data_IF_354495118495
#
_entry.id   IF_354495118495
#
_cell.length_a   1.000
_cell.length_b   1.000
_cell.length_c   1.000
_cell.angle_alpha   90.00
_cell.angle_beta   90.00
_cell.angle_gamma   90.00
#
_symmetry.space_group_name_H-M   'P 1'
#
loop_
_entity.id
_entity.type
_entity.pdbx_description
1 polymer ?
#
# COMPACT_ATOMS: atom_id res chain seq x y z
N UNK A 1 5.59 -3.04 15.19
CA UNK A 1 4.14 -3.36 14.95
C UNK A 1 3.60 -4.58 15.89
N UNK A 2 2.99 -4.53 17.05
CA UNK A 2 2.61 -5.56 17.59
C UNK A 2 2.05 -6.67 17.17
N UNK A 3 2.75 -8.56 17.50
CA UNK A 3 2.21 -9.55 16.99
C UNK A 3 1.41 -9.82 17.95
N UNK A 4 -0.11 -9.65 17.58
CA UNK A 4 -1.30 -9.81 18.48
C UNK A 4 -1.93 -11.07 18.25
N UNK A 5 -0.97 -11.95 17.57
CA UNK A 5 -1.49 -13.65 17.54
C UNK A 5 -0.45 -13.80 18.72
N UNK A 6 0.63 -13.29 19.25
CA UNK A 6 1.54 -14.39 19.87
C UNK A 6 0.85 -13.26 21.40
N UNK A 7 0.91 -12.67 21.72
CA UNK A 7 0.03 -11.91 22.56
C UNK A 7 -1.30 -12.72 23.10
N UNK A 8 -1.91 -12.99 22.01
CA UNK A 8 -3.21 -13.79 22.60
C UNK A 8 -3.04 -15.27 22.31
N UNK A 9 -1.71 -16.05 21.43
CA UNK A 9 -1.65 -16.97 22.41
C UNK A 9 -0.90 -17.67 23.38
N UNK A 10 0.08 -16.11 24.03
CA UNK A 10 0.82 -16.14 25.35
C UNK A 10 -0.29 -16.18 26.30
N UNK A 11 -1.62 -15.08 26.84
CA UNK A 11 -2.05 -14.86 27.53
C UNK A 11 -3.70 -14.96 27.07
N UNK A 12 -4.33 -15.45 26.41
CA UNK A 12 -5.98 -14.92 25.65
C UNK A 12 -5.97 -13.78 25.49
N UNK A 13 -7.11 -13.66 25.20
CA UNK A 13 -8.42 -12.22 25.09
C UNK A 13 -7.41 -11.20 26.62
N UNK A 14 -7.69 -11.78 27.87
CA UNK A 14 -7.55 -11.04 28.77
C UNK A 14 -5.97 -10.60 28.69
N UNK A 15 -4.49 -10.75 28.36
CA UNK A 15 -3.21 -10.97 28.01
C UNK A 15 -2.70 -9.32 26.44
N UNK A 16 -3.63 -9.45 25.74
CA UNK A 16 -4.09 -8.91 24.86
C UNK A 16 -4.64 -7.20 25.39
N UNK A 17 -5.75 -7.58 26.16
CA UNK A 17 -6.57 -6.28 27.14
C UNK A 17 -5.26 -5.54 28.22
N UNK A 18 -4.67 -6.60 29.08
CA UNK A 18 -3.18 -6.25 29.87
C UNK A 18 -2.26 -5.84 28.97
N UNK A 19 -1.89 -5.99 27.92
CA UNK A 19 -0.93 -5.20 26.83
C UNK A 19 -1.26 -3.90 26.60
N UNK A 20 -2.38 -3.67 25.68
CA UNK A 20 -3.17 -2.88 25.20
C UNK A 20 -3.68 -1.36 26.93
N UNK A 21 -3.98 -2.09 27.71
CA UNK A 21 -4.00 -1.19 28.85
C UNK A 21 -2.88 -0.36 29.56
N UNK A 22 -1.83 -1.01 29.59
CA UNK A 22 -0.55 -0.93 30.07
C UNK A 22 0.31 0.41 29.54
N UNK A 23 -0.30 0.79 28.55
CA UNK A 23 0.14 2.03 27.09
C UNK A 23 1.63 1.46 26.50
N UNK A 24 1.29 0.57 26.10
CA UNK A 24 2.77 -0.11 25.61
C UNK A 24 2.07 -0.59 24.05
N UNK A 25 1.22 -0.70 23.96
CA UNK A 25 0.38 -0.78 22.49
C UNK A 25 -0.24 0.74 21.61
N UNK A 26 0.77 1.31 20.74
CA UNK A 26 0.24 2.71 20.32
C UNK A 26 -0.44 2.14 19.35
N UNK A 27 -1.30 1.31 18.95
CA UNK A 27 -2.22 1.24 18.02
C UNK A 27 -3.36 0.27 18.59
N UNK A 28 -4.36 0.33 18.43
CA UNK A 28 -5.56 -0.34 19.08
C UNK A 28 -6.03 -1.42 18.09
N UNK A 29 -5.73 -2.93 18.30
CA UNK A 29 -6.55 -3.64 18.09
C UNK A 29 -8.41 -3.73 18.37
N UNK A 30 -9.04 -3.48 17.29
CA UNK A 30 -10.47 -3.37 17.07
C UNK A 30 -11.00 -4.70 17.21
N UNK A 31 -10.97 -5.92 16.36
CA UNK A 31 -11.90 -6.92 16.63
C UNK A 31 -11.23 -8.29 15.80
N UNK A 32 -11.60 -9.55 16.17
CA UNK A 32 -10.73 -10.62 15.72
C UNK A 32 -11.07 -10.88 13.84
N UNK A 33 -10.31 -10.92 13.62
CA UNK A 33 -10.17 -11.05 11.65
C UNK A 33 -10.98 -12.20 11.27
N UNK A 34 -11.61 -12.43 10.25
CA UNK A 34 -12.65 -13.36 9.84
C UNK A 34 -11.55 -14.68 9.77
N UNK A 35 -10.55 -14.71 9.47
CA UNK A 35 -9.56 -15.95 9.58
C UNK A 35 -8.74 -16.10 11.02
N UNK A 36 -9.27 -15.31 11.94
CA UNK A 36 -8.98 -15.83 13.27
C UNK A 36 -7.86 -14.87 13.38
N UNK A 37 -7.28 -15.09 14.74
CA UNK A 37 -5.91 -14.19 14.86
C UNK A 37 -4.63 -14.64 13.85
N UNK A 38 -4.04 -14.13 12.91
CA UNK A 38 -2.61 -13.91 12.18
C UNK A 38 -1.35 -13.69 12.21
N UNK A 39 -0.43 -13.66 12.12
CA UNK A 39 0.78 -13.09 11.65
C UNK A 39 0.58 -12.30 10.40
N UNK A 40 1.57 -10.99 10.20
CA UNK A 40 1.77 -10.27 9.37
C UNK A 40 2.80 -11.25 8.08
N UNK A 41 3.04 -12.00 8.73
CA UNK A 41 4.05 -13.26 7.80
C UNK A 41 3.17 -14.41 7.61
N UNK A 42 2.02 -14.86 7.84
CA UNK A 42 1.25 -15.89 7.37
C UNK A 42 0.84 -15.72 5.74
N UNK A 43 1.65 -16.63 5.15
CA UNK A 43 1.50 -16.58 3.76
C UNK A 43 0.20 -17.11 3.18
N UNK A 44 -0.41 -18.15 4.16
CA UNK A 44 -2.08 -18.51 3.74
C UNK A 44 -2.74 -17.52 3.20
N UNK A 45 -2.68 -16.50 4.99
CA UNK A 45 -3.70 -15.47 4.93
C UNK A 45 -4.09 -14.56 4.01
N UNK A 46 -2.27 -14.10 2.87
CA UNK A 46 -2.07 -13.52 1.64
C UNK A 46 -3.00 -14.04 0.28
N UNK A 47 -2.60 -15.71 0.41
CA UNK A 47 -3.23 -16.31 -0.55
C UNK A 47 -4.77 -16.17 -0.37
N UNK A 48 -5.41 -16.26 0.55
CA UNK A 48 -6.97 -16.24 0.99
C UNK A 48 -7.16 -14.46 0.43
N UNK A 49 -6.59 -13.34 0.91
CA UNK A 49 -6.72 -12.23 0.41
C UNK A 49 -6.88 -11.91 -1.30
N UNK A 50 -5.82 -12.82 -1.71
CA UNK A 50 -5.74 -12.81 -2.96
C UNK A 50 -6.70 -13.11 -3.78
N UNK A 51 -7.31 -14.41 -3.40
CA UNK A 51 -8.80 -14.83 -3.98
C UNK A 51 -10.09 -13.67 -3.90
N UNK A 52 -10.12 -13.37 -2.55
CA UNK A 52 -10.74 -12.50 -2.24
C UNK A 52 -11.25 -11.31 -2.95
N UNK A 53 -10.24 -10.86 -2.83
CA UNK A 53 -9.88 -9.17 -3.42
C UNK A 53 -10.14 -9.51 -5.21
N UNK A 54 -9.85 -10.51 -5.91
CA UNK A 54 -10.04 -10.86 -7.02
C UNK A 54 -11.21 -11.56 -7.29
N UNK A 55 -11.94 -11.70 -6.54
CA UNK A 55 -13.28 -12.26 -6.74
C UNK A 55 -14.11 -11.16 -6.53
N UNK A 56 -13.58 -10.09 -5.85
CA UNK A 56 -14.28 -8.63 -5.40
C UNK A 56 -14.40 -7.83 -6.79
N UNK A 57 -13.23 -8.00 -7.76
CA UNK A 57 -13.05 -7.75 -8.98
C UNK A 57 -11.85 -5.84 -8.08
N UNK A 58 -11.19 -6.53 -7.76
CA UNK A 58 -9.98 -5.16 -7.26
C UNK A 58 -8.72 -5.73 -8.24
N UNK A 59 -8.58 -4.71 -8.67
CA UNK A 59 -7.55 -4.50 -9.46
C UNK A 59 -5.73 -4.44 -8.81
N UNK A 60 -6.04 -3.47 -8.31
CA UNK A 60 -4.53 -3.48 -7.36
C UNK A 60 -5.16 -2.97 -5.86
N UNK A 61 -4.27 -3.19 -4.90
CA UNK A 61 -4.11 -2.62 -3.43
C UNK A 61 -3.34 -1.58 -3.47
N UNK A 62 -3.68 -0.57 -2.64
CA UNK A 62 -2.46 0.35 -1.93
C UNK A 62 -2.07 -0.19 -0.78
N UNK A 63 -0.71 0.07 -1.00
CA UNK A 63 0.48 -0.45 0.67
C UNK A 63 0.57 1.07 1.30
N UNK A 64 0.22 1.29 2.24
CA UNK A 64 0.04 2.82 2.93
C UNK A 64 1.52 2.67 3.43
N UNK A 65 2.57 3.40 3.04
CA UNK A 65 3.83 3.79 3.95
C UNK A 65 4.09 4.97 4.30
N UNK A 66 3.06 6.08 4.54
CA UNK A 66 2.93 7.11 5.25
C UNK A 66 3.73 7.54 6.29
N UNK A 67 4.15 6.48 7.62
CA UNK A 67 4.64 5.70 8.18
C UNK A 67 6.24 5.61 8.15
N UNK A 68 6.46 5.56 7.14
CA UNK A 68 8.02 5.03 6.68
C UNK A 68 8.77 3.70 7.18
N UNK A 69 7.55 3.34 7.10
CA UNK A 69 7.55 1.18 7.30
C UNK A 69 7.27 0.85 5.95
N UNK A 70 8.32 0.74 5.05
CA UNK A 70 8.91 -0.21 3.70
C UNK A 70 9.49 -0.94 3.75
N UNK A 71 9.11 -2.20 2.99
CA UNK A 71 9.38 -3.47 3.08
C UNK A 71 9.64 -4.13 4.11
N UNK A 72 8.84 -4.20 4.87
CA UNK A 72 8.98 -4.83 6.25
C UNK A 72 8.78 -6.54 5.78
N UNK A 73 8.73 -7.15 6.78
CA UNK A 73 8.67 -8.70 6.88
C UNK A 73 6.90 -9.04 6.05
N UNK A 74 6.32 -8.20 6.39
CA UNK A 74 4.55 -8.58 5.91
C UNK A 74 5.01 -7.90 4.29
N UNK A 75 5.37 -7.41 3.93
CA UNK A 75 5.64 -6.86 2.74
C UNK A 75 6.18 -7.81 2.04
N UNK A 76 7.37 -8.31 2.19
CA UNK A 76 8.12 -9.43 1.43
C UNK A 76 7.43 -10.72 1.26
N UNK A 77 6.56 -10.92 2.42
CA UNK A 77 5.55 -12.17 2.46
C UNK A 77 4.60 -11.91 1.50
N UNK A 78 3.96 -11.31 1.65
CA UNK A 78 3.05 -10.73 0.29
C UNK A 78 3.66 -10.98 -0.83
N UNK A 79 4.34 -10.05 -1.27
CA UNK A 79 5.20 -9.83 -2.21
C UNK A 79 5.89 -11.31 -3.04
N UNK A 80 6.25 -12.44 -2.36
CA UNK A 80 6.65 -13.55 -2.53
C UNK A 80 5.62 -14.61 -2.59
N UNK A 81 4.56 -14.47 -1.57
CA UNK A 81 3.30 -15.78 -1.98
C UNK A 81 2.37 -15.04 -3.30
N UNK A 82 2.10 -13.83 -3.38
CA UNK A 82 1.83 -13.78 -4.84
C UNK A 82 2.34 -13.60 -5.92
N UNK A 83 3.59 -13.30 -5.56
CA UNK A 83 5.05 -14.08 -7.01
C UNK A 83 4.65 -15.37 -7.00
N UNK A 84 4.75 -16.07 -5.83
CA UNK A 84 4.38 -17.80 -6.62
C UNK A 84 2.61 -18.26 -6.88
N UNK A 85 1.78 -17.20 -6.46
CA UNK A 85 0.37 -17.45 -6.89
C UNK A 85 0.69 -17.09 -8.63
N UNK A 86 0.86 -15.97 -8.58
CA UNK A 86 0.64 -16.01 -10.28
C UNK A 86 1.57 -16.91 -11.44
N UNK A 87 2.69 -17.62 -11.10
CA UNK A 87 3.84 -18.44 -11.37
C UNK A 87 3.11 -19.99 -11.79
N UNK A 88 2.18 -20.22 -9.99
CA UNK A 88 1.48 -20.96 -10.62
C UNK A 88 0.02 -20.75 -11.05
N UNK A 89 -0.45 -19.96 -11.69
CA UNK A 89 -1.23 -19.39 -12.74
C UNK A 89 -2.17 -18.92 -12.22
N UNK A 90 -2.12 -18.40 -10.89
CA UNK A 90 -3.36 -17.80 -9.93
C UNK A 90 -3.77 -16.13 -10.17
N UNK A 91 -4.59 -15.67 -10.65
CA UNK A 91 -4.41 -14.07 -10.48
C UNK A 91 -4.53 -13.49 -9.36
N UNK A 92 -3.53 -12.30 -9.24
CA UNK A 92 -3.23 -11.65 -7.77
C UNK A 92 -3.87 -10.04 -8.42
N UNK A 93 -4.64 -9.30 -7.47
CA UNK A 93 -4.14 -7.89 -7.70
C UNK A 93 -2.91 -7.40 -7.61
N UNK A 94 -2.75 -6.30 -8.57
CA UNK A 94 -1.28 -5.65 -8.62
C UNK A 94 -1.09 -4.56 -7.32
N UNK A 95 -0.15 -4.37 -7.27
CA UNK A 95 0.52 -3.65 -5.88
C UNK A 95 0.93 -1.71 -6.36
N UNK A 96 0.75 -0.96 -5.57
CA UNK A 96 0.86 0.23 -5.60
C UNK A 96 0.97 1.09 -4.23
N UNK A 97 2.09 1.71 -4.12
CA UNK A 97 2.33 2.23 -3.11
C UNK A 97 1.68 3.62 -2.47
N UNK A 98 1.36 3.96 -1.35
CA UNK A 98 1.03 5.41 -1.04
C UNK A 98 2.21 5.76 -0.01
N UNK A 99 2.47 7.18 -0.70
CA UNK A 99 3.60 7.52 0.34
C UNK A 99 3.17 9.02 0.90
N UNK A 100 1.95 9.02 1.45
CA UNK A 100 1.02 9.81 2.24
C UNK A 100 0.98 11.11 1.16
N UNK A 101 0.56 12.35 2.20
CA UNK A 101 -0.21 13.44 1.44
C UNK A 101 1.41 14.51 1.38
N UNK A 102 1.80 14.31 2.73
CA UNK A 102 2.84 15.64 3.22
C UNK A 102 4.00 15.76 1.90
N UNK A 103 3.91 16.78 1.37
CA UNK A 103 5.14 17.21 0.67
C UNK A 103 6.45 17.01 1.12
N UNK A 104 6.27 17.50 2.30
CA UNK A 104 7.69 17.37 3.06
C UNK A 104 8.40 16.00 3.62
N UNK A 105 7.62 15.08 3.93
CA UNK A 105 8.21 13.38 3.67
C UNK A 105 8.15 12.77 2.37
N UNK A 106 7.67 13.31 1.35
CA UNK A 106 7.51 12.51 0.14
C UNK A 106 8.43 12.31 -0.48
N UNK A 107 9.87 12.98 -0.68
CA UNK A 107 11.02 13.12 -1.09
C UNK A 107 11.89 11.76 -0.42
N UNK A 108 11.86 11.65 0.83
CA UNK A 108 12.48 10.44 1.18
C UNK A 108 11.77 8.68 1.58
N UNK A 109 10.34 8.99 1.62
CA UNK A 109 9.53 8.02 1.49
C UNK A 109 10.30 7.05 -0.04
N UNK A 110 9.91 7.81 -1.34
CA UNK A 110 10.23 7.61 -2.61
C UNK A 110 11.99 7.24 -2.60
N UNK A 111 12.54 7.80 -1.94
CA UNK A 111 14.12 7.51 -1.95
C UNK A 111 14.02 5.80 -1.32
N UNK A 112 13.55 6.15 0.14
CA UNK A 112 13.76 4.81 1.06
C UNK A 112 12.79 3.13 -0.57
N UNK A 113 11.67 4.12 -0.82
CA UNK A 113 10.61 2.78 -2.09
C UNK A 113 12.08 2.76 -3.35
N UNK A 114 13.08 3.46 -4.05
CA UNK A 114 13.58 3.65 -4.71
C UNK A 114 14.68 2.68 -4.55
N UNK A 115 15.62 2.76 -3.44
CA UNK A 115 16.31 1.97 -2.78
C UNK A 115 15.99 0.12 -2.02
N UNK A 116 14.66 -0.02 -2.07
CA UNK A 116 14.91 -1.26 -1.45
C UNK A 116 13.42 -1.85 -2.53
N UNK A 117 12.50 -1.16 -2.71
CA UNK A 117 11.14 -1.97 -3.25
C UNK A 117 11.84 -2.26 -5.15
N UNK A 118 11.86 -0.83 -5.44
CA UNK A 118 12.41 -0.34 -7.08
C UNK A 118 13.63 -0.74 -7.07
N UNK A 119 14.93 -0.78 -6.53
CA UNK A 119 16.18 -1.20 -6.74
C UNK A 119 16.44 -2.28 -7.95
N UNK A 120 17.00 -2.22 -8.72
CA UNK A 120 17.22 -3.04 -10.27
C UNK A 120 17.12 -4.82 -9.43
N UNK A 121 17.89 -4.83 -8.25
CA UNK A 121 17.79 -6.70 -7.91
C UNK A 121 16.06 -7.24 -7.62
N UNK A 122 15.29 -5.88 -7.03
CA UNK A 122 13.87 -6.00 -6.60
C UNK A 122 13.21 -6.14 -7.69
N UNK A 123 13.59 -4.97 -8.28
CA UNK A 123 12.38 -4.92 -9.60
C UNK A 123 12.59 -5.73 -10.54
N UNK A 124 13.56 -6.84 -10.63
CA UNK A 124 13.65 -7.70 -11.83
C UNK A 124 12.96 -9.29 -11.19
N UNK A 125 12.55 -9.00 -9.94
CA UNK A 125 11.78 -9.87 -8.95
C UNK A 125 10.78 -9.64 -9.25
N UNK A 126 10.27 -8.85 -8.66
CA UNK A 126 8.47 -8.37 -8.39
C UNK A 126 7.93 -7.58 -9.35
N UNK A 127 8.54 -6.80 -10.31
CA UNK A 127 8.13 -6.27 -11.33
C UNK A 127 6.72 -6.54 -12.00
N UNK A 128 6.38 -7.56 -12.27
CA UNK A 128 5.08 -8.55 -12.09
C UNK A 128 3.80 -7.94 -11.39
N UNK A 129 4.20 -7.66 -9.89
CA UNK A 129 3.50 -7.21 -8.82
C UNK A 129 3.02 -6.11 -9.15
N UNK A 130 3.86 -4.69 -9.45
CA UNK A 130 3.34 -3.46 -9.53
C UNK A 130 2.20 -2.75 -10.79
N UNK A 131 1.75 -2.36 -10.17
CA UNK A 131 0.41 -1.48 -10.99
C UNK A 131 1.13 -0.59 -12.07
N UNK A 132 1.08 -0.72 -13.25
CA UNK A 132 1.62 -0.02 -14.48
C UNK A 132 0.49 0.90 -14.65
N UNK A 133 0.99 2.57 -14.87
CA UNK A 133 -0.13 3.72 -15.66
C UNK A 133 1.32 4.30 -16.39
N UNK A 134 0.57 4.44 -17.48
CA UNK A 134 1.63 5.06 -18.35
C UNK A 134 2.88 4.14 -18.94
N UNK A 135 2.80 2.99 -18.23
CA UNK A 135 4.15 2.20 -18.72
C UNK A 135 5.01 1.88 -17.25
N UNK A 136 4.51 3.10 -16.24
CA UNK A 136 5.59 2.98 -15.38
C UNK A 136 4.70 2.60 -14.00
N UNK A 137 5.56 2.23 -13.10
CA UNK A 137 5.02 1.66 -11.56
C UNK A 137 4.15 3.09 -11.02
N UNK A 138 2.88 2.97 -10.60
CA UNK A 138 2.07 4.16 -10.27
C UNK A 138 2.33 4.15 -8.66
N UNK A 139 2.30 5.58 -8.24
CA UNK A 139 2.69 5.74 -7.02
C UNK A 139 1.92 7.17 -6.97
N UNK A 140 1.29 7.02 -5.66
CA UNK A 140 0.51 7.84 -4.85
C UNK A 140 1.40 8.91 -3.95
N UNK A 141 1.39 10.34 -4.29
CA UNK A 141 1.58 10.88 -2.90
C UNK A 141 1.85 12.30 -3.71
N UNK A 142 2.42 13.37 -2.53
CA UNK A 142 2.56 14.94 -3.00
C UNK A 142 3.41 15.54 -3.32
N UNK A 143 4.10 15.81 -4.39
CA UNK A 143 5.03 16.18 -5.18
C UNK A 143 5.55 17.30 -4.67
N UNK A 144 4.60 18.28 -3.97
CA UNK A 144 5.09 19.43 -3.94
C UNK A 144 6.22 20.15 -3.15
N UNK A 145 7.01 19.31 -2.81
CA UNK A 145 8.34 19.43 -1.95
C UNK A 145 9.60 19.88 -3.05
N UNK A 146 9.42 18.66 -4.40
CA UNK A 146 10.26 18.91 -5.16
C UNK A 146 10.70 20.28 -6.14
N UNK A 147 12.04 19.97 -6.43
CA UNK A 147 12.12 21.02 -7.40
C UNK A 147 11.90 20.35 -9.02
N UNK A 148 11.93 20.96 -9.56
CA UNK A 148 11.87 20.55 -11.57
C UNK A 148 12.63 19.64 -11.93
N UNK A 149 13.74 19.57 -11.01
CA UNK A 149 15.19 18.38 -11.29
C UNK A 149 15.29 16.93 -10.49
N UNK A 150 14.67 17.07 -9.46
CA UNK A 150 14.09 15.59 -8.79
C UNK A 150 12.73 15.38 -9.90
N UNK A 151 11.69 16.34 -9.89
CA UNK A 151 10.55 15.89 -10.32
C UNK A 151 10.66 14.87 -12.00
N UNK A 152 11.69 16.01 -12.60
CA UNK A 152 11.65 15.31 -13.96
C UNK A 152 12.85 13.41 -14.00
N UNK A 153 13.54 13.43 -12.61
CA UNK A 153 14.03 12.24 -12.44
C UNK A 153 13.08 10.84 -12.21
N UNK A 154 12.33 11.63 -11.02
CA UNK A 154 11.02 10.96 -10.68
C UNK A 154 10.30 10.31 -11.57
N UNK A 155 10.10 10.97 -12.43
CA UNK A 155 8.90 11.03 -13.78
C UNK A 155 9.16 10.12 -14.68
N UNK A 156 10.90 9.91 -14.49
CA UNK A 156 11.51 8.72 -15.43
C UNK A 156 11.17 7.08 -15.08
N UNK A 157 11.16 7.08 -13.51
CA UNK A 157 11.06 5.62 -13.49
C UNK A 157 9.34 5.53 -12.88
N UNK A 158 8.68 6.63 -12.59
CA UNK A 158 7.15 6.60 -11.72
C UNK A 158 6.30 7.30 -12.31
N UNK A 159 5.32 6.90 -12.34
CA UNK A 159 3.46 7.79 -12.81
C UNK A 159 3.23 8.07 -11.27
N UNK A 160 3.05 9.43 -10.93
CA UNK A 160 2.80 9.69 -9.58
C UNK A 160 1.24 10.26 -9.77
N UNK A 161 0.82 10.56 -8.91
CA UNK A 161 -0.89 11.08 -8.37
C UNK A 161 -1.20 11.19 -7.37
N UNK A 162 -1.75 12.29 -7.03
CA UNK A 162 -2.07 12.91 -6.14
C UNK A 162 -3.54 11.78 -5.39
N UNK A 163 -3.73 11.53 -4.79
CA UNK A 163 -4.36 11.34 -4.07
C UNK A 163 -6.05 11.54 -2.90
N UNK A 164 -6.00 12.93 -3.00
CA UNK A 164 -7.24 13.70 -2.67
C UNK A 164 -8.34 13.83 -3.18
N UNK A 165 -9.46 13.55 -2.68
CA UNK A 165 -10.57 13.53 -3.71
C UNK A 165 -11.31 14.38 -3.68
N UNK A 166 -10.99 15.51 -2.54
CA UNK A 166 -11.53 17.03 -2.91
C UNK A 166 -10.58 18.28 -3.06
N UNK A 167 -9.00 17.76 -3.79
CA UNK A 167 -8.53 18.43 -4.17
C UNK A 167 -8.65 19.06 -5.89
N UNK A 168 -8.76 19.94 -6.20
CA UNK A 168 -9.29 19.81 -7.61
C UNK A 168 -7.88 20.37 -8.47
N UNK A 169 -7.04 19.25 -8.53
CA UNK A 169 -5.58 19.26 -9.18
C UNK A 169 -5.71 18.38 -10.42
N UNK A 170 -4.82 18.55 -11.27
CA UNK A 170 -4.95 17.89 -12.39
C UNK A 170 -3.77 16.98 -11.71
N UNK A 171 -3.88 15.69 -12.54
CA UNK A 171 -3.11 14.51 -11.89
C UNK A 171 -3.41 14.20 -10.53
N UNK A 172 -4.28 14.32 -10.28
CA UNK A 172 -4.93 13.49 -8.87
C UNK A 172 -5.93 12.77 -8.97
N UNK A 173 -5.65 11.69 -8.73
CA UNK A 173 -7.07 10.54 -8.77
C UNK A 173 -7.70 10.67 -6.80
N UNK A 174 -9.02 10.67 -7.41
CA UNK A 174 -9.83 10.81 -6.33
C UNK A 174 -10.53 9.17 -5.57
N UNK A 175 -10.10 9.49 -4.40
CA UNK A 175 -10.46 8.29 -3.38
C UNK A 175 -11.43 8.62 -1.84
N UNK A 176 -11.69 7.88 -1.56
CA UNK A 176 -12.58 8.79 -0.26
C UNK A 176 -13.83 9.13 -0.83
N UNK A 177 -14.24 9.09 -2.05
CA UNK A 177 -15.28 9.92 -2.80
C UNK A 177 -16.73 10.14 -1.87
N UNK A 178 -16.89 11.01 -1.61
CA UNK A 178 -18.14 11.21 -1.00
C UNK A 178 -19.34 11.43 -2.02
N UNK A 179 -20.65 10.98 -1.89
CA UNK A 179 -21.26 11.16 -3.22
C UNK A 179 -21.94 12.48 -3.71
N UNK A 180 -21.85 13.20 -2.94
CA UNK A 180 -22.07 14.87 -3.56
C UNK A 180 -20.44 15.35 -3.93
N UNK A 181 -19.53 14.65 -4.81
CA UNK A 181 -18.20 15.59 -5.06
C UNK A 181 -18.13 14.81 -6.64
N UNK A 182 -19.36 14.91 -7.09
CA UNK A 182 -19.33 13.76 -8.33
C UNK A 182 -19.13 15.09 -9.48
N UNK A 183 -18.93 16.20 -9.60
CA UNK A 183 -18.14 17.06 -10.38
C UNK A 183 -17.00 17.14 -10.34
N UNK A 184 -16.11 16.72 -9.59
CA UNK A 184 -14.48 16.74 -9.00
C UNK A 184 -14.07 15.66 -9.71
N UNK A 185 -14.80 14.88 -9.40
CA UNK A 185 -14.76 13.40 -10.14
C UNK A 185 -14.66 13.36 -11.35
N UNK A 186 -15.33 13.59 -12.19
CA UNK A 186 -15.82 13.64 -13.28
C UNK A 186 -14.78 14.73 -14.13
N UNK A 187 -14.38 15.80 -13.66
CA UNK A 187 -13.43 16.18 -14.33
C UNK A 187 -11.69 15.62 -14.11
N UNK A 188 -11.45 14.95 -13.09
CA UNK A 188 -10.58 13.91 -12.58
C UNK A 188 -10.43 12.76 -13.70
N UNK A 189 -11.73 12.22 -13.81
CA UNK A 189 -11.55 11.39 -14.70
C UNK A 189 -11.41 11.30 -16.19
N UNK A 190 -12.05 13.25 -16.95
CA UNK A 190 -11.22 13.08 -17.72
C UNK A 190 -10.27 13.15 -18.15
N UNK A 191 -9.67 13.76 -17.30
CA UNK A 191 -7.49 14.47 -17.36
C UNK A 191 -7.07 13.23 -16.94
N UNK A 192 -7.41 11.70 -17.01
CA UNK A 192 -6.44 10.59 -16.47
C UNK A 192 -6.38 10.13 -15.51
N UNK A 193 -7.79 10.44 -14.72
CA UNK A 193 -7.55 9.65 -13.32
C UNK A 193 -8.70 8.40 -13.85
#
# INVERSE_FOLDING_TARGET
VQDNTKLYLDGGIDGVKEFFASGRGGEAYWAEPYFGYYRNTDSWVYRKHAYMLKAAGVDFIFLDISNEEVFVNGHMTLFDTWLRMRREGIDTPQIVFFCGDSPATFASHIQKLYNTVYSDENWDTYKELFFLWEGKPLIFGNTGSLNATQLRTLNKKFTVRGSWAWVNQNNYWPWLQEYRMSRQNAVKMENGG
#
